data_IF_333629193004
#
_entry.id   IF_333629193004
#
_cell.length_a   1.000
_cell.length_b   1.000
_cell.length_c   1.000
_cell.angle_alpha   90.00
_cell.angle_beta   90.00
_cell.angle_gamma   90.00
#
_symmetry.space_group_name_H-M   'P 1'
#
loop_
_entity.id
_entity.type
_entity.pdbx_description
1 polymer ?
#
# COMPACT_ATOMS: atom_id res chain seq x y z
N UNK A 1 -65.29 -56.13 33.95
CA UNK A 1 -64.56 -55.99 32.72
C UNK A 1 -63.77 -55.38 32.25
N UNK A 2 -62.13 -55.67 32.04
CA UNK A 2 -61.02 -54.78 31.19
C UNK A 2 -60.44 -53.97 31.74
N UNK A 3 -59.47 -53.95 32.68
CA UNK A 3 -58.14 -54.10 32.06
C UNK A 3 -57.70 -53.07 30.89
N UNK A 4 -56.57 -52.32 30.80
CA UNK A 4 -55.53 -51.80 30.31
C UNK A 4 -55.71 -49.89 30.66
N UNK A 5 -54.91 -49.10 30.39
CA UNK A 5 -53.29 -49.35 30.05
C UNK A 5 -52.79 -48.46 30.39
N UNK A 6 -51.32 -48.05 31.31
CA UNK A 6 -50.67 -47.09 31.41
C UNK A 6 -49.44 -46.74 30.18
N UNK A 7 -49.66 -45.64 30.45
CA UNK A 7 -48.01 -45.19 28.99
C UNK A 7 -47.28 -44.23 29.75
N UNK A 8 -46.26 -44.49 30.18
CA UNK A 8 -45.37 -43.42 30.21
C UNK A 8 -44.77 -42.23 29.09
N UNK A 9 -44.88 -41.27 29.34
CA UNK A 9 -44.31 -40.66 28.81
C UNK A 9 -42.66 -40.65 28.77
N UNK A 10 -41.62 -41.20 27.62
CA UNK A 10 -40.33 -41.10 27.59
C UNK A 10 -40.00 -39.69 27.30
N UNK A 11 -39.30 -38.93 27.94
CA UNK A 11 -38.64 -37.62 27.92
C UNK A 11 -37.56 -37.90 26.63
N UNK A 12 -37.55 -37.79 25.87
CA UNK A 12 -36.31 -37.66 24.29
C UNK A 12 -35.72 -36.71 24.60
N UNK A 13 -34.55 -36.97 25.39
CA UNK A 13 -33.13 -36.47 25.54
C UNK A 13 -32.38 -36.05 24.19
N UNK A 14 -33.33 -34.95 22.92
CA UNK A 14 -32.87 -34.69 22.05
C UNK A 14 -31.02 -34.39 22.40
N UNK A 15 -30.30 -35.22 21.99
CA UNK A 15 -28.90 -35.03 21.38
C UNK A 15 -28.70 -34.16 20.81
N UNK A 16 -28.59 -32.45 20.71
CA UNK A 16 -27.76 -31.81 20.03
C UNK A 16 -26.64 -31.81 19.35
N UNK A 17 -26.01 -32.72 18.34
CA UNK A 17 -24.86 -32.74 17.80
C UNK A 17 -24.64 -31.61 17.03
N UNK A 18 -23.79 -31.02 17.47
CA UNK A 18 -22.84 -29.71 16.84
C UNK A 18 -22.26 -30.63 15.93
N UNK A 19 -22.82 -30.64 14.50
CA UNK A 19 -22.49 -30.72 13.17
C UNK A 19 -21.47 -29.82 13.39
N UNK A 20 -19.94 -29.42 13.63
CA UNK A 20 -19.16 -28.77 12.95
C UNK A 20 -19.35 -28.83 11.91
N UNK A 21 -19.67 -27.97 11.01
CA UNK A 21 -20.11 -27.30 9.78
C UNK A 21 -18.73 -26.94 9.40
N UNK A 22 -17.13 -27.04 8.93
CA UNK A 22 -16.48 -26.95 8.43
C UNK A 22 -16.89 -26.15 7.09
N UNK A 23 -16.85 -24.73 7.34
CA UNK A 23 -16.95 -23.52 6.34
C UNK A 23 -15.73 -23.31 6.20
N UNK A 24 -15.47 -23.92 4.86
CA UNK A 24 -14.10 -23.36 3.98
C UNK A 24 -14.87 -22.02 3.70
N UNK A 25 -13.97 -20.64 4.45
CA UNK A 25 -13.59 -19.80 3.99
C UNK A 25 -13.25 -18.96 3.08
N UNK A 26 -14.24 -19.27 1.99
CA UNK A 26 -13.87 -18.53 0.32
C UNK A 26 -13.60 -16.77 0.51
N UNK A 27 -12.01 -16.73 0.63
CA UNK A 27 -12.03 -15.09 0.89
C UNK A 27 -12.65 -14.66 -1.23
N UNK A 28 -14.02 -14.20 -0.51
CA UNK A 28 -14.62 -13.35 -1.38
C UNK A 28 -13.45 -11.94 -2.03
N UNK A 29 -12.85 -12.46 -2.43
CA UNK A 29 -12.07 -11.50 -3.64
C UNK A 29 -12.71 -12.12 -5.21
N UNK A 30 -13.88 -11.07 -5.38
CA UNK A 30 -14.57 -11.46 -6.32
C UNK A 30 -14.41 -12.49 -7.02
N UNK A 31 -14.86 -13.71 -7.00
CA UNK A 31 -15.46 -14.59 -8.48
C UNK A 31 -16.03 -13.16 -9.39
N UNK A 32 -15.11 -12.68 -9.97
CA UNK A 32 -15.69 -12.68 -11.57
C UNK A 32 -15.77 -14.22 -12.25
N UNK A 33 -16.70 -14.90 -11.93
CA UNK A 33 -16.96 -16.10 -12.87
C UNK A 33 -17.38 -15.34 -14.35
N UNK A 34 -16.54 -15.72 -15.42
CA UNK A 34 -16.36 -14.75 -16.48
C UNK A 34 -15.66 -13.70 -16.68
N UNK A 35 -14.59 -14.18 -18.06
CA UNK A 35 -13.12 -13.85 -17.97
C UNK A 35 -13.22 -12.28 -18.54
N UNK A 36 -13.52 -11.64 -17.69
CA UNK A 36 -14.12 -10.07 -17.71
C UNK A 36 -12.41 -9.51 -17.57
N UNK A 37 -11.39 -9.17 -18.28
CA UNK A 37 -10.19 -8.49 -18.35
C UNK A 37 -10.62 -7.48 -17.05
N UNK A 38 -8.95 -7.90 -16.32
CA UNK A 38 -9.16 -6.44 -15.03
C UNK A 38 -8.74 -5.15 -16.18
N UNK A 39 -10.02 -3.94 -16.17
CA UNK A 39 -9.35 -3.13 -16.40
C UNK A 39 -7.59 -2.18 -16.11
N UNK A 40 -6.79 -1.97 -16.89
CA UNK A 40 -5.29 -1.21 -16.71
C UNK A 40 -6.06 0.74 -15.79
N UNK A 41 -5.04 0.87 -15.39
CA UNK A 41 -5.34 1.96 -15.17
C UNK A 41 -5.65 2.70 -16.07
N UNK A 42 -4.81 3.18 -17.27
CA UNK A 42 -4.90 3.85 -18.28
C UNK A 42 -6.55 4.04 -18.66
N UNK A 43 -6.85 2.61 -18.37
CA UNK A 43 -8.36 2.80 -19.20
C UNK A 43 -9.42 2.78 -18.19
N UNK A 44 -9.07 2.83 -16.79
CA UNK A 44 -10.04 3.39 -15.44
C UNK A 44 -9.92 4.64 -15.42
N UNK A 45 -9.20 5.54 -15.81
CA UNK A 45 -9.17 6.77 -15.66
C UNK A 45 -8.55 7.75 -16.40
N UNK A 46 -9.14 7.10 -18.08
CA UNK A 46 -9.18 7.73 -19.27
C UNK A 46 -7.93 8.47 -19.83
N UNK A 47 -6.18 7.70 -19.04
CA UNK A 47 -5.13 8.35 -19.64
C UNK A 47 -4.82 7.38 -21.10
N UNK A 48 -3.99 8.63 -21.83
CA UNK A 48 -3.31 8.24 -23.08
C UNK A 48 -1.98 7.34 -23.05
N UNK A 49 -1.03 7.12 -23.55
CA UNK A 49 -0.56 6.45 -23.36
C UNK A 49 0.81 7.18 -23.93
N UNK A 50 0.93 8.81 -23.58
CA UNK A 50 1.14 9.66 -23.88
C UNK A 50 1.62 10.29 -22.14
N UNK A 51 -0.01 10.31 -21.58
CA UNK A 51 -0.07 10.60 -20.35
C UNK A 51 0.29 9.64 -19.29
N UNK A 52 0.01 8.55 -19.51
CA UNK A 52 0.83 7.36 -19.12
C UNK A 52 2.80 7.21 -18.73
N UNK A 53 3.20 7.82 -20.14
CA UNK A 53 4.84 8.06 -20.53
C UNK A 53 5.27 9.15 -19.37
N UNK A 54 4.31 9.78 -19.35
CA UNK A 54 4.85 11.46 -18.33
C UNK A 54 4.55 10.77 -16.73
N UNK A 55 3.51 10.48 -16.60
CA UNK A 55 3.47 9.61 -15.17
C UNK A 55 4.52 8.76 -14.64
N UNK A 56 5.02 7.89 -15.53
CA UNK A 56 6.36 7.46 -15.25
C UNK A 56 7.45 7.44 -15.83
N UNK A 57 7.41 8.48 -16.36
CA UNK A 57 9.00 9.39 -16.19
C UNK A 57 9.24 10.26 -14.75
N UNK A 58 7.99 10.60 -14.48
CA UNK A 58 8.07 11.63 -13.07
C UNK A 58 8.10 10.72 -11.74
N UNK A 59 7.71 9.65 -11.84
CA UNK A 59 7.72 8.79 -10.79
C UNK A 59 8.95 8.46 -10.79
N UNK A 60 9.61 7.77 -11.96
CA UNK A 60 11.14 7.64 -11.58
C UNK A 60 12.11 8.81 -11.22
N UNK A 61 11.79 10.12 -11.98
CA UNK A 61 12.15 11.06 -10.94
C UNK A 61 12.16 11.34 -9.67
N UNK A 62 10.98 11.07 -9.68
CA UNK A 62 10.64 11.25 -8.07
C UNK A 62 11.63 10.25 -6.89
N UNK A 63 11.79 9.25 -7.20
CA UNK A 63 12.76 8.42 -6.62
C UNK A 63 14.09 9.08 -6.30
N UNK A 64 14.24 9.58 -7.18
CA UNK A 64 16.21 10.28 -7.29
C UNK A 64 16.57 11.39 -6.64
N UNK A 65 14.84 12.18 -6.25
CA UNK A 65 14.49 13.43 -5.06
C UNK A 65 14.41 13.34 -4.07
N UNK A 66 13.89 12.41 -4.00
CA UNK A 66 13.42 11.46 -2.17
C UNK A 66 14.44 10.78 -1.44
N UNK A 67 15.60 10.46 -1.85
CA UNK A 67 17.20 10.24 -1.65
C UNK A 67 17.46 11.18 -0.96
N UNK A 68 17.69 10.62 0.98
CA UNK A 68 18.66 11.63 1.53
C UNK A 68 20.30 11.80 1.17
N UNK A 69 20.59 12.70 0.90
CA UNK A 69 21.79 13.53 0.74
C UNK A 69 21.74 14.34 -0.42
N UNK A 70 21.07 14.43 -1.49
CA UNK A 70 20.81 15.10 -2.66
C UNK A 70 20.41 16.85 -2.02
N UNK A 71 21.22 18.10 -1.62
CA UNK A 71 20.33 18.88 -1.47
C UNK A 71 19.37 19.56 -2.67
N UNK A 72 18.51 20.32 -2.11
CA UNK A 72 17.64 21.12 -2.84
C UNK A 72 17.79 21.30 -3.48
N UNK A 73 17.64 21.98 -5.31
CA UNK A 73 18.63 22.45 -6.17
C UNK A 73 19.03 23.99 -6.15
N UNK A 74 20.12 24.11 -5.45
CA UNK A 74 20.53 25.16 -5.94
C UNK A 74 21.18 25.35 -7.47
N UNK A 75 20.51 26.07 -8.22
CA UNK A 75 21.10 26.43 -9.48
C UNK A 75 22.60 27.16 -9.48
N UNK A 76 23.69 26.07 -10.09
CA UNK A 76 24.38 26.82 -10.83
C UNK A 76 24.50 28.08 -12.59
N UNK A 77 24.63 28.76 -12.49
CA UNK A 77 24.72 29.74 -13.73
C UNK A 77 25.76 29.14 -14.58
N UNK A 78 25.23 28.36 -15.71
CA UNK A 78 26.14 28.32 -16.66
C UNK A 78 26.97 26.93 -17.30
N UNK A 79 25.65 26.00 -17.52
CA UNK A 79 25.57 24.69 -18.35
C UNK A 79 24.24 24.74 -19.09
N UNK A 80 24.00 25.65 -19.80
CA UNK A 80 23.40 25.78 -21.27
C UNK A 80 23.71 25.51 -22.36
N UNK A 81 23.94 23.78 -22.57
CA UNK A 81 24.10 23.19 -23.59
C UNK A 81 24.69 21.92 -23.78
N UNK A 82 23.68 21.00 -24.41
CA UNK A 82 24.41 19.23 -24.82
C UNK A 82 23.70 18.82 -23.70
N UNK A 83 22.54 18.80 -22.97
CA UNK A 83 21.71 17.50 -22.83
C UNK A 83 20.17 18.27 -23.32
N UNK A 84 19.41 18.15 -24.71
CA UNK A 84 18.29 18.22 -24.74
C UNK A 84 17.65 17.18 -23.63
N UNK A 85 16.60 17.34 -23.08
CA UNK A 85 16.00 16.71 -22.38
C UNK A 85 14.77 16.80 -23.30
N UNK A 86 13.38 15.83 -23.38
CA UNK A 86 12.69 15.68 -23.60
C UNK A 86 11.51 16.37 -23.12
N UNK A 87 11.06 17.26 -23.37
CA UNK A 87 10.13 18.99 -22.99
C UNK A 87 8.84 18.22 -22.54
N UNK A 88 8.73 17.54 -21.50
CA UNK A 88 7.03 16.73 -21.22
C UNK A 88 7.16 16.70 -19.73
N UNK A 89 7.83 17.22 -18.99
CA UNK A 89 7.74 16.75 -17.20
C UNK A 89 7.46 18.66 -17.05
N UNK A 90 7.29 19.37 -17.72
CA UNK A 90 6.93 20.50 -17.53
C UNK A 90 5.62 21.47 -16.62
N UNK A 91 4.83 20.24 -17.07
CA UNK A 91 3.62 20.14 -16.69
C UNK A 91 3.08 19.72 -14.80
N UNK A 92 3.68 19.20 -14.48
CA UNK A 92 3.18 19.41 -12.94
C UNK A 92 3.48 20.94 -11.90
N UNK A 93 2.44 21.03 -11.75
CA UNK A 93 1.98 22.32 -10.71
C UNK A 93 1.99 21.20 -9.23
N UNK A 94 2.58 22.70 -8.35
CA UNK A 94 2.13 22.30 -6.69
C UNK A 94 0.94 23.25 -6.67
N UNK A 95 0.15 22.40 -6.16
CA UNK A 95 -1.29 23.33 -5.08
C UNK A 95 -0.81 24.62 -4.73
N UNK A 96 -1.39 25.18 -4.63
CA UNK A 96 -1.43 26.64 -3.89
C UNK A 96 -1.50 26.06 -2.20
N UNK A 97 -1.58 27.76 -1.46
CA UNK A 97 -1.21 27.38 -0.12
C UNK A 97 -2.86 27.20 0.07
N UNK A 98 -3.68 26.79 0.65
CA UNK A 98 -4.80 27.28 1.05
C UNK A 98 -5.18 27.65 2.46
N UNK A 99 -6.12 28.42 3.06
CA UNK A 99 -5.90 28.94 4.26
C UNK A 99 -6.44 27.93 5.41
N UNK A 100 -5.84 28.04 6.27
CA UNK A 100 -6.41 26.95 7.76
C UNK A 100 -7.66 26.79 8.06
N UNK A 101 -8.17 27.96 7.68
CA UNK A 101 -9.55 28.54 8.40
C UNK A 101 -10.93 28.00 7.58
N UNK A 102 -10.13 27.81 6.19
CA UNK A 102 -11.00 27.47 4.78
C UNK A 102 -11.13 25.94 5.32
N UNK A 103 -12.99 25.60 5.26
CA UNK A 103 -12.92 24.27 5.25
C UNK A 103 -12.76 23.83 4.12
N UNK A 104 -12.82 21.94 3.82
CA UNK A 104 -13.36 21.73 2.66
C UNK A 104 -14.44 21.66 2.04
N UNK A 105 -15.09 21.38 1.15
CA UNK A 105 -16.17 21.41 0.00
C UNK A 105 -16.74 19.99 0.95
N UNK A 106 -17.75 19.40 0.43
CA UNK A 106 -18.73 18.65 0.66
C UNK A 106 -18.48 17.36 -0.12
N UNK A 107 -18.10 16.17 0.27
CA UNK A 107 -17.83 15.44 -0.96
C UNK A 107 -17.89 13.66 -0.01
N UNK A 108 -18.91 13.02 -0.75
CA UNK A 108 -18.77 11.15 0.22
C UNK A 108 -18.71 10.15 -0.90
N UNK A 109 -18.43 9.07 -0.26
CA UNK A 109 -17.99 7.75 -0.88
C UNK A 109 -19.55 7.46 -1.75
N UNK A 110 -18.70 6.73 -2.92
CA UNK A 110 -19.86 5.89 -3.44
C UNK A 110 -19.43 5.19 -3.71
N UNK A 111 -19.42 3.25 -3.94
CA UNK A 111 -19.54 2.03 -4.36
C UNK A 111 -18.32 1.91 -3.47
N UNK A 112 -17.71 2.86 -1.95
CA UNK A 112 -16.98 2.13 -1.25
C UNK A 112 -15.72 3.24 -1.66
N UNK A 113 -15.30 4.67 -2.55
CA UNK A 113 -15.03 5.38 -2.64
C UNK A 113 -15.17 6.64 -2.43
N UNK A 114 -14.52 7.61 -1.72
CA UNK A 114 -14.38 8.90 -2.13
C UNK A 114 -13.55 9.55 -2.83
N UNK A 115 -14.12 10.43 -3.50
CA UNK A 115 -12.69 11.50 -4.70
C UNK A 115 -12.87 13.20 -4.30
N UNK A 116 -12.49 13.36 -4.36
CA UNK A 116 -11.87 15.09 -4.54
C UNK A 116 -10.85 15.62 -5.25
N UNK A 117 -10.71 16.73 -5.55
CA UNK A 117 -9.36 17.62 -6.00
C UNK A 117 -8.97 17.39 -4.72
N UNK A 118 -6.92 17.50 -5.47
CA UNK A 118 -6.19 17.84 -4.06
C UNK A 118 -6.31 19.22 -3.83
N UNK A 119 -6.83 20.35 -4.26
CA UNK A 119 -6.75 21.51 -3.39
C UNK A 119 -8.27 21.14 -1.94
N UNK A 120 -8.89 20.77 -2.50
CA UNK A 120 -9.97 20.44 -1.30
C UNK A 120 -9.58 19.55 -0.31
N UNK A 121 -8.54 18.25 -1.01
CA UNK A 121 -8.71 17.57 0.15
C UNK A 121 -6.73 18.01 0.91
N UNK A 122 -6.57 19.03 0.62
CA UNK A 122 -5.43 19.82 1.35
C UNK A 122 -6.41 20.67 2.33
N UNK A 123 -7.45 20.84 2.51
CA UNK A 123 -8.37 21.81 3.17
C UNK A 123 -8.33 20.50 4.27
N UNK A 124 -8.56 19.03 3.58
CA UNK A 124 -9.34 18.42 4.55
C UNK A 124 -8.07 17.86 5.49
N UNK A 125 -6.88 17.70 4.42
CA UNK A 125 -5.52 16.91 5.64
C UNK A 125 -5.44 18.11 6.66
N UNK A 126 -5.71 19.77 6.27
CA UNK A 126 -5.31 20.69 6.96
C UNK A 126 -5.87 20.60 8.67
N UNK A 127 -7.40 20.28 8.19
CA UNK A 127 -8.46 20.15 9.50
C UNK A 127 -8.08 18.73 10.42
N UNK A 128 -7.56 17.67 9.74
CA UNK A 128 -8.27 16.68 10.01
C UNK A 128 -6.83 15.63 10.54
N UNK A 129 -5.61 15.70 9.74
CA UNK A 129 -4.39 15.15 10.03
C UNK A 129 -3.04 16.18 10.03
N UNK A 130 -3.31 17.42 9.92
CA UNK A 130 -1.73 18.24 9.78
C UNK A 130 -1.71 18.29 11.74
N UNK A 131 -2.35 18.05 12.55
CA UNK A 131 -1.67 18.51 13.57
C UNK A 131 -0.70 17.84 14.23
N UNK A 132 0.35 18.99 15.23
CA UNK A 132 1.35 17.96 15.59
C UNK A 132 0.91 19.18 16.75
N UNK A 133 1.44 18.04 17.72
CA UNK A 133 1.22 18.30 19.40
C UNK A 133 -0.28 19.04 19.28
N UNK A 134 -1.19 18.53 18.66
CA UNK A 134 -2.49 19.03 19.05
C UNK A 134 -3.15 20.46 18.55
N UNK A 135 -1.85 20.69 17.92
CA UNK A 135 -2.74 21.95 17.14
C UNK A 135 -2.26 21.91 15.52
N UNK A 136 -3.47 22.41 14.40
CA UNK A 136 -3.43 21.85 13.22
C UNK A 136 -2.61 22.84 13.00
N UNK A 137 -1.74 22.81 11.39
CA UNK A 137 -1.38 23.47 10.66
C UNK A 137 -1.21 23.54 9.29
N UNK A 138 -1.36 25.03 8.41
CA UNK A 138 -0.86 24.91 7.17
C UNK A 138 0.17 23.31 6.62
N UNK A 139 -0.53 23.34 5.47
CA UNK A 139 0.26 22.18 4.69
C UNK A 139 1.44 23.41 4.15
N UNK A 140 2.59 22.98 4.35
CA UNK A 140 4.05 23.51 3.91
C UNK A 140 4.05 23.34 2.22
N UNK A 141 4.73 24.34 1.81
CA UNK A 141 4.81 24.43 -0.21
C UNK A 141 5.67 23.25 0.10
N UNK A 142 6.70 22.38 0.56
CA UNK A 142 6.92 21.37 0.58
C UNK A 142 6.75 20.38 0.47
N UNK A 143 5.59 20.35 1.31
CA UNK A 143 4.36 19.42 1.01
C UNK A 143 3.66 18.90 0.66
N UNK A 144 3.18 20.61 0.01
CA UNK A 144 2.07 20.97 -1.44
C UNK A 144 2.93 20.24 -2.24
N UNK A 145 4.38 20.62 -2.58
CA UNK A 145 5.69 19.70 -3.83
C UNK A 145 5.10 18.28 -4.28
N UNK A 146 5.61 17.73 -2.86
CA UNK A 146 5.55 16.33 -2.16
C UNK A 146 4.29 15.71 -2.84
N UNK A 147 3.02 16.34 -2.16
CA UNK A 147 1.75 15.75 -2.68
C UNK A 147 1.53 15.68 -4.09
N UNK A 148 1.54 17.06 -4.68
CA UNK A 148 1.47 16.92 -6.33
C UNK A 148 2.13 16.30 -7.04
N UNK A 149 2.93 15.03 -6.82
CA UNK A 149 3.64 14.26 -7.14
C UNK A 149 2.79 12.87 -7.56
N UNK A 150 0.98 12.84 -7.03
CA UNK A 150 -0.16 11.88 -7.39
C UNK A 150 0.21 10.89 -5.95
N UNK A 151 0.11 9.53 -6.57
CA UNK A 151 -0.01 8.21 -5.77
C UNK A 151 0.84 8.22 -4.72
N UNK A 152 1.93 8.36 -5.01
CA UNK A 152 3.54 8.51 -3.92
C UNK A 152 3.04 9.91 -2.67
N UNK A 153 2.74 10.79 -3.41
CA UNK A 153 2.63 11.99 -3.08
C UNK A 153 2.26 12.22 -1.29
N UNK A 154 0.83 11.46 -1.28
CA UNK A 154 -0.15 11.02 0.02
C UNK A 154 1.07 10.19 0.78
N UNK A 155 1.73 9.08 0.75
CA UNK A 155 2.29 8.72 1.45
C UNK A 155 3.69 9.13 1.90
N UNK A 156 3.90 10.18 0.79
CA UNK A 156 5.07 10.96 0.91
C UNK A 156 5.04 12.07 2.64
N UNK A 157 4.03 12.47 2.27
CA UNK A 157 3.49 13.67 3.05
C UNK A 157 3.48 13.43 4.37
N UNK A 158 3.05 11.79 4.36
CA UNK A 158 1.91 11.86 5.86
C UNK A 158 3.17 10.36 6.35
N UNK A 159 4.03 10.17 6.09
CA UNK A 159 5.18 9.38 6.65
C UNK A 159 6.61 10.59 6.60
N UNK A 160 6.64 11.58 5.76
CA UNK A 160 7.84 12.72 6.13
C UNK A 160 8.92 12.53 4.74
N UNK A 161 9.69 11.07 4.96
CA UNK A 161 10.28 10.90 3.72
C UNK A 161 9.50 9.99 2.49
N UNK A 162 10.19 10.09 1.23
CA UNK A 162 10.09 9.14 0.66
C UNK A 162 10.03 7.91 1.05
N UNK A 163 9.13 7.04 0.28
CA UNK A 163 8.90 5.51 0.89
C UNK A 163 9.92 4.66 0.20
N UNK A 164 10.68 4.04 1.25
CA UNK A 164 11.96 3.26 0.69
C UNK A 164 11.53 1.61 0.56
N UNK A 165 10.44 1.34 0.88
CA UNK A 165 9.77 0.36 0.86
C UNK A 165 10.45 -0.88 1.60
N UNK A 166 11.28 -0.63 2.34
CA UNK A 166 12.37 -1.45 2.95
C UNK A 166 11.94 -2.65 3.86
N UNK A 167 10.75 -2.66 4.60
CA UNK A 167 10.30 -3.43 5.49
C UNK A 167 8.85 -3.99 5.00
N UNK A 168 8.43 -5.16 4.26
CA UNK A 168 7.47 -5.05 3.51
C UNK A 168 6.82 -6.54 3.50
N UNK A 169 5.40 -6.70 3.85
CA UNK A 169 4.95 -7.72 3.54
C UNK A 169 4.09 -8.35 2.88
N UNK A 170 3.70 -9.79 2.46
CA UNK A 170 2.91 -10.08 1.80
C UNK A 170 2.60 -11.32 2.08
N UNK A 171 1.60 -12.04 1.66
CA UNK A 171 0.99 -13.64 1.90
C UNK A 171 0.96 -14.01 0.06
N UNK A 172 1.60 -15.38 0.08
CA UNK A 172 1.53 -16.59 -1.02
C UNK A 172 1.47 -17.49 -0.98
N UNK A 173 -0.11 -18.08 -0.99
CA UNK A 173 -0.28 -19.52 -1.18
C UNK A 173 0.58 -20.27 -2.12
N UNK A 174 1.68 -20.52 -1.78
CA UNK A 174 2.60 -21.53 -2.68
C UNK A 174 1.84 -22.67 -2.82
N UNK A 175 0.69 -23.21 -2.40
CA UNK A 175 0.32 -24.81 -2.63
C UNK A 175 -0.86 -24.81 -3.48
N UNK A 176 -1.18 -23.49 -3.65
CA UNK A 176 -2.65 -22.75 -4.80
C UNK A 176 -1.71 -22.56 -6.04
N UNK A 177 -0.27 -22.05 -6.14
CA UNK A 177 -0.06 -21.74 -7.26
C UNK A 177 0.71 -22.93 -7.62
N UNK A 178 1.25 -24.12 -6.78
CA UNK A 178 1.45 -25.03 -7.68
C UNK A 178 0.31 -26.10 -8.13
N UNK A 179 -0.45 -26.22 -7.18
CA UNK A 179 -1.83 -26.86 -7.72
C UNK A 179 -2.36 -26.55 -9.19
N UNK A 180 -2.29 -25.35 -9.09
CA UNK A 180 -2.68 -24.28 -10.28
C UNK A 180 -1.88 -24.43 -11.82
N UNK A 181 -0.70 -24.64 -11.46
CA UNK A 181 0.33 -25.05 -12.26
C UNK A 181 -0.02 -26.23 -12.95
N UNK A 182 -0.35 -27.03 -12.09
CA UNK A 182 -0.11 -28.73 -12.68
C UNK A 182 -1.86 -29.06 -13.28
N UNK A 183 -2.78 -28.50 -12.48
CA UNK A 183 -4.28 -28.70 -12.75
C UNK A 183 -4.49 -28.11 -13.69
N UNK A 184 -4.14 -26.89 -13.90
CA UNK A 184 -5.06 -26.27 -14.66
C UNK A 184 -3.97 -25.81 -16.12
N UNK A 185 -4.81 -25.38 -17.46
CA UNK A 185 -3.99 -25.24 -18.58
C UNK A 185 -4.20 -23.70 -18.59
N UNK A 186 -2.67 -23.33 -19.85
CA UNK A 186 -3.20 -22.17 -20.32
C UNK A 186 -4.78 -22.07 -20.73
N UNK A 187 -5.53 -21.03 -21.07
CA UNK A 187 -6.53 -20.27 -21.65
C UNK A 187 -6.49 -20.46 -22.91
N UNK A 188 -7.30 -20.56 -24.28
CA UNK A 188 -7.25 -20.54 -25.03
C UNK A 188 -6.66 -18.68 -25.73
N UNK A 189 -5.93 -18.86 -26.27
CA UNK A 189 -4.80 -17.43 -26.79
C UNK A 189 -3.88 -17.30 -25.62
N UNK A 190 -3.61 -17.57 -24.21
CA UNK A 190 -2.88 -17.37 -23.42
C UNK A 190 -1.34 -17.76 -23.42
N UNK A 191 -0.38 -17.18 -23.66
CA UNK A 191 1.12 -18.16 -23.67
C UNK A 191 1.19 -18.32 -22.13
N UNK A 192 2.88 -19.32 -22.26
CA UNK A 192 3.06 -20.00 -21.11
C UNK A 192 3.47 -19.13 -20.15
N UNK A 193 3.86 -18.21 -20.18
CA UNK A 193 4.35 -16.88 -19.61
C UNK A 193 3.07 -16.31 -19.11
N UNK A 194 2.24 -16.41 -19.89
CA UNK A 194 0.92 -15.70 -19.53
C UNK A 194 0.32 -16.21 -18.37
N UNK A 195 -0.31 -17.55 -18.63
CA UNK A 195 -0.70 -18.51 -17.99
C UNK A 195 0.11 -18.49 -16.32
N UNK A 196 1.35 -19.07 -16.43
CA UNK A 196 2.04 -18.96 -15.11
C UNK A 196 2.53 -17.51 -14.47
N UNK A 197 2.52 -16.55 -14.91
CA UNK A 197 2.06 -14.78 -14.38
C UNK A 197 0.70 -14.52 -13.70
N UNK A 198 -0.03 -15.26 -14.06
CA UNK A 198 -1.70 -15.34 -14.08
C UNK A 198 -2.02 -15.76 -12.74
N UNK A 199 -1.21 -17.32 -12.80
CA UNK A 199 -1.33 -18.32 -11.74
C UNK A 199 -0.66 -17.82 -10.36
N UNK A 200 0.46 -17.11 -10.48
CA UNK A 200 1.46 -16.40 -9.71
C UNK A 200 0.51 -14.92 -8.74
N UNK A 201 0.01 -13.88 -9.85
CA UNK A 201 -0.88 -12.94 -9.23
C UNK A 201 -2.35 -14.04 -8.40
N UNK A 202 -3.07 -14.45 -8.94
CA UNK A 202 -3.96 -15.01 -8.21
C UNK A 202 -3.68 -16.15 -6.94
N UNK A 203 -2.44 -15.96 -6.49
CA UNK A 203 -1.71 -16.85 -5.32
C UNK A 203 -1.44 -16.51 -4.52
N UNK A 204 -1.38 -14.75 -4.57
CA UNK A 204 -0.97 -13.64 -3.64
C UNK A 204 -2.04 -13.45 -2.71
N UNK A 205 -2.51 -13.53 -1.56
CA UNK A 205 -3.34 -12.78 -0.68
C UNK A 205 -3.18 -11.74 0.15
N UNK A 206 -4.01 -10.36 -0.74
CA UNK A 206 -3.42 -9.10 0.37
C UNK A 206 -3.65 -9.11 1.42
N UNK A 207 -5.45 -9.50 1.70
CA UNK A 207 -5.82 -9.96 3.03
C UNK A 207 -5.16 -9.98 3.95
N UNK A 208 -4.64 -11.48 3.83
CA UNK A 208 -3.34 -11.86 4.57
C UNK A 208 -2.34 -10.83 4.79
N UNK A 209 -1.77 -10.65 3.65
CA UNK A 209 -0.33 -9.64 3.83
C UNK A 209 -0.76 -8.56 4.70
N UNK A 210 -1.91 -7.73 4.42
CA UNK A 210 -2.20 -6.37 5.25
C UNK A 210 -2.39 -6.93 6.59
N UNK A 211 -2.87 -7.90 6.91
CA UNK A 211 -3.02 -8.13 8.75
C UNK A 211 -1.53 -8.95 9.05
N UNK A 212 -0.97 -9.81 8.49
CA UNK A 212 0.63 -9.73 8.17
C UNK A 212 0.99 -8.57 9.20
N UNK A 213 1.03 -7.46 8.20
CA UNK A 213 1.65 -5.99 8.28
C UNK A 213 1.05 -5.34 9.83
N UNK A 214 -0.53 -5.08 9.82
CA UNK A 214 -0.78 -5.33 10.75
C UNK A 214 -0.15 -5.49 12.20
N UNK A 215 -0.32 -7.22 12.10
CA UNK A 215 -0.43 -7.88 13.86
C UNK A 215 1.69 -7.11 13.92
N UNK A 216 2.50 -7.73 12.92
CA UNK A 216 3.75 -7.19 13.38
C UNK A 216 3.80 -5.73 13.48
N UNK A 217 3.01 -4.49 13.21
CA UNK A 217 3.09 -2.98 13.62
C UNK A 217 2.60 -2.93 14.74
N UNK A 218 1.82 -3.80 15.28
CA UNK A 218 1.31 -3.89 16.52
C UNK A 218 2.01 -4.45 17.59
N UNK A 219 2.62 -5.57 17.30
CA UNK A 219 4.30 -5.90 18.30
C UNK A 219 4.74 -5.07 18.22
N UNK A 220 5.58 -4.22 17.20
CA UNK A 220 6.17 -3.01 17.37
C UNK A 220 5.79 -1.80 18.03
N UNK A 221 4.14 -1.18 18.01
CA UNK A 221 4.34 -0.45 18.77
C UNK A 221 4.24 -1.01 20.35
N UNK A 222 3.86 -1.91 20.74
CA UNK A 222 3.93 -2.44 22.17
C UNK A 222 5.44 -2.29 22.47
N UNK A 223 6.33 -2.90 21.59
CA UNK A 223 7.56 -2.88 22.02
C UNK A 223 8.47 -1.55 22.41
N UNK A 224 7.38 -0.25 21.98
CA UNK A 224 8.10 0.61 21.76
C UNK A 224 7.74 1.79 22.94
N UNK A 225 6.25 1.25 23.53
CA UNK A 225 5.59 1.71 24.76
C UNK A 225 6.61 2.62 25.78
N UNK A 226 7.37 2.16 26.37
CA UNK A 226 8.04 2.00 27.32
C UNK A 226 9.77 1.73 27.09
N UNK A 227 10.15 2.09 25.59
CA UNK A 227 11.42 1.89 25.45
C UNK A 227 11.93 3.37 25.35
N UNK A 228 12.96 3.84 25.92
CA UNK A 228 14.02 5.06 25.70
C UNK A 228 14.69 4.98 25.03
N UNK A 229 15.35 4.20 24.36
CA UNK A 229 16.36 3.35 23.83
C UNK A 229 16.43 2.36 22.71
N UNK A 230 17.22 2.40 21.36
CA UNK A 230 16.78 1.22 20.66
C UNK A 230 17.34 0.11 21.01
N UNK A 231 18.17 -0.37 21.72
CA UNK A 231 19.00 -1.48 23.02
C UNK A 231 17.10 -1.61 23.41
N UNK A 232 16.62 -0.93 24.02
CA UNK A 232 15.37 -1.23 24.90
C UNK A 232 14.04 -2.01 24.17
N UNK A 233 14.12 -1.21 22.92
CA UNK A 233 12.75 -1.11 21.67
C UNK A 233 13.37 -2.67 21.26
N UNK A 234 14.47 -3.34 20.59
CA UNK A 234 15.02 -4.11 20.54
C UNK A 234 15.07 -5.43 21.46
N UNK A 235 14.79 -5.20 22.62
CA UNK A 235 15.19 -6.81 23.45
C UNK A 235 13.47 -6.50 24.12
N UNK A 236 12.96 -5.75 23.89
CA UNK A 236 11.10 -6.10 24.78
C UNK A 236 10.35 -6.61 22.43
N UNK A 237 11.16 -5.83 21.79
CA UNK A 237 10.42 -6.09 19.61
C UNK A 237 10.76 -8.05 20.16
N UNK A 238 12.07 -8.55 20.82
CA UNK A 238 12.00 -10.00 20.91
C UNK A 238 11.29 -10.48 21.78
N UNK A 239 11.08 -9.89 22.90
CA UNK A 239 10.75 -11.06 24.00
C UNK A 239 8.85 -10.91 23.42
N UNK A 240 8.45 -10.02 22.48
CA UNK A 240 7.09 -9.79 22.35
C UNK A 240 6.99 -11.57 20.89
N UNK A 241 7.72 -11.28 20.29
CA UNK A 241 7.93 -12.04 18.93
C UNK A 241 8.05 -14.07 19.51
N UNK A 242 9.07 -13.88 20.85
CA UNK A 242 9.56 -14.81 21.73
C UNK A 242 7.86 -15.19 22.01
N UNK A 243 7.23 -14.43 22.43
CA UNK A 243 5.99 -15.23 23.43
C UNK A 243 4.68 -15.84 22.09
N UNK A 244 5.21 -15.20 20.92
CA UNK A 244 3.87 -15.48 19.97
C UNK A 244 4.80 -16.90 19.34
N UNK A 245 5.85 -17.30 19.45
CA UNK A 245 6.79 -18.11 18.69
C UNK A 245 6.39 -17.78 17.22
N UNK A 246 6.76 -15.69 16.90
CA UNK A 246 7.41 -15.41 15.52
C UNK A 246 8.27 -15.63 14.87
N UNK A 247 8.73 -15.78 13.76
CA UNK A 247 9.80 -16.73 13.03
C UNK A 247 10.94 -15.36 12.76
N UNK A 248 10.16 -13.88 12.80
CA UNK A 248 10.71 -12.94 12.92
C UNK A 248 11.36 -13.03 13.70
N UNK A 249 11.61 -13.33 15.16
CA UNK A 249 12.89 -13.71 16.16
C UNK A 249 14.05 -13.68 15.59
N UNK A 250 14.07 -14.32 14.46
CA UNK A 250 15.09 -15.32 13.94
C UNK A 250 15.80 -14.29 12.68
N UNK A 251 15.67 -13.17 12.50
CA UNK A 251 15.85 -12.17 11.68
C UNK A 251 17.21 -11.77 11.95
N UNK A 252 18.17 -11.43 11.07
CA UNK A 252 19.66 -11.34 11.41
C UNK A 252 19.51 -9.78 12.04
N UNK A 253 20.11 -9.23 13.18
CA UNK A 253 20.64 -8.28 14.06
C UNK A 253 20.56 -6.92 13.35
N UNK A 254 20.95 -6.97 11.55
CA UNK A 254 21.05 -5.95 10.92
C UNK A 254 20.14 -5.65 10.01
N UNK A 255 18.72 -6.89 9.61
CA UNK A 255 18.10 -6.83 8.91
C UNK A 255 17.11 -5.33 8.75
N UNK A 256 16.53 -5.33 7.95
CA UNK A 256 15.49 -4.36 7.64
C UNK A 256 14.42 -4.37 8.70
N UNK A 257 14.31 -5.42 9.12
CA UNK A 257 13.09 -5.86 10.36
C UNK A 257 14.02 -4.97 11.60
N UNK A 258 14.68 -5.52 12.03
CA UNK A 258 15.52 -4.73 13.31
C UNK A 258 16.00 -3.85 13.12
N UNK A 259 16.19 -2.68 11.76
CA UNK A 259 16.72 -1.94 11.85
C UNK A 259 15.46 -0.99 11.30
N UNK A 260 14.32 -1.07 10.93
CA UNK A 260 13.72 -0.03 10.31
C UNK A 260 13.20 1.11 11.61
N UNK A 261 13.39 1.14 12.53
CA UNK A 261 13.04 2.42 13.44
C UNK A 261 14.38 2.97 13.28
N UNK A 262 16.06 2.71 13.52
CA UNK A 262 16.87 3.14 13.62
C UNK A 262 17.08 3.84 12.02
N UNK A 263 16.42 2.99 11.34
CA UNK A 263 16.46 3.96 9.70
C UNK A 263 15.86 4.64 9.40
N UNK A 264 15.11 5.45 10.70
CA UNK A 264 13.63 6.26 10.02
C UNK A 264 14.23 7.50 9.86
N UNK A 265 14.31 8.38 9.55
CA UNK A 265 14.86 9.67 9.83
C UNK A 265 14.54 10.68 10.64
N UNK A 266 12.88 10.16 11.14
CA UNK A 266 12.19 11.19 12.19
C UNK A 266 12.43 10.88 13.21
N UNK A 267 13.08 9.64 13.17
CA UNK A 267 13.74 8.94 14.89
C UNK A 267 15.02 9.44 15.54
N UNK A 268 15.74 10.25 14.76
CA UNK A 268 17.02 11.39 14.98
C UNK A 268 16.58 12.64 15.13
N UNK A 269 15.65 13.21 14.34
CA UNK A 269 15.44 14.23 14.85
C UNK A 269 14.81 14.74 16.03
N UNK A 270 15.76 16.24 16.71
CA UNK A 270 15.18 16.27 18.25
C UNK A 270 13.43 16.54 17.66
N UNK A 271 12.67 17.11 17.52
CA UNK A 271 11.51 17.56 17.26
C UNK A 271 10.31 16.53 16.75
N UNK A 272 11.36 15.40 16.42
CA UNK A 272 10.41 14.23 16.29
C UNK A 272 10.75 13.33 17.19
N UNK A 273 11.35 11.86 17.04
CA UNK A 273 11.69 10.93 18.13
C UNK A 273 12.36 11.19 19.30
N UNK A 274 13.82 12.24 18.81
CA UNK A 274 15.03 12.16 19.42
C UNK A 274 15.46 10.85 19.80
N UNK A 275 15.69 9.75 19.29
CA UNK A 275 16.43 8.92 19.49
C UNK A 275 15.85 7.95 20.51
N UNK A 276 14.32 8.50 21.09
CA UNK A 276 13.50 7.98 22.57
C UNK A 276 12.40 6.88 21.37
N UNK A 277 12.09 5.47 21.16
CA UNK A 277 11.71 4.98 20.38
C UNK A 277 10.01 4.77 21.08
N UNK A 278 9.47 5.42 22.41
CA UNK A 278 8.60 5.94 22.77
C UNK A 278 7.80 6.78 22.35
N UNK A 279 8.35 7.70 21.34
CA UNK A 279 8.51 9.09 20.79
C UNK A 279 7.64 8.56 19.60
N UNK A 280 7.58 7.34 19.28
CA UNK A 280 7.51 7.01 17.72
C UNK A 280 6.04 6.09 17.77
N UNK A 281 5.76 5.67 16.63
CA UNK A 281 4.43 4.87 16.17
C UNK A 281 4.75 4.45 15.12
N UNK A 282 4.45 3.00 14.77
CA UNK A 282 4.87 2.09 13.61
C UNK A 282 3.39 2.40 12.75
N UNK A 283 3.79 2.45 11.21
CA UNK A 283 2.00 3.21 10.68
C UNK A 283 2.37 2.18 9.10
N UNK A 284 1.65 1.91 8.69
CA UNK A 284 1.29 1.28 7.32
C UNK A 284 0.89 1.66 6.33
N UNK A 285 1.36 1.86 4.98
CA UNK A 285 1.16 1.77 3.65
C UNK A 285 1.03 0.79 2.75
N UNK A 286 0.21 0.82 1.96
CA UNK A 286 0.67 -0.40 0.63
C UNK A 286 1.23 0.11 -0.75
N UNK A 287 2.48 -0.83 -1.92
CA UNK A 287 2.76 -0.58 -2.87
C UNK A 287 2.06 -0.91 -3.89
N UNK A 288 1.20 -1.40 -4.62
CA UNK A 288 0.74 -1.95 -5.87
C UNK A 288 1.99 -1.52 -6.99
N UNK A 289 2.21 -2.99 -7.72
CA UNK A 289 3.72 -2.78 -8.51
C UNK A 289 3.68 -4.13 -9.59
N UNK A 290 5.20 -3.55 -10.37
CA UNK A 290 5.10 -5.35 -11.78
C UNK A 290 6.34 -5.61 -10.95
N UNK A 291 5.82 -7.41 -11.23
CA UNK A 291 6.92 -8.42 -10.89
C UNK A 291 8.31 -8.36 -11.83
N UNK A 292 8.07 -8.23 -13.09
CA UNK A 292 9.17 -8.55 -14.18
C UNK A 292 9.98 -7.22 -14.67
N UNK A 293 10.17 -6.70 -13.70
CA UNK A 293 11.19 -5.62 -13.54
C UNK A 293 12.79 -5.56 -14.17
N UNK A 294 13.20 -6.63 -14.58
CA UNK A 294 14.26 -6.98 -14.63
C UNK A 294 14.80 -6.48 -16.09
N UNK A 295 15.46 -5.71 -17.00
CA UNK A 295 15.96 -5.24 -17.93
C UNK A 295 16.14 -6.61 -19.00
N UNK A 296 17.13 -7.54 -18.23
CA UNK A 296 17.63 -8.81 -18.72
C UNK A 296 16.97 -10.06 -19.19
N UNK A 297 15.68 -9.66 -18.05
CA UNK A 297 14.88 -10.48 -18.83
C UNK A 297 14.12 -10.91 -19.78
N UNK A 298 13.53 -12.21 -20.30
CA UNK A 298 12.39 -12.43 -21.23
C UNK A 298 11.43 -11.32 -21.34
N UNK A 299 10.85 -10.93 -22.91
CA UNK A 299 9.86 -10.24 -23.16
C UNK A 299 8.80 -10.85 -22.23
N UNK A 300 8.45 -12.21 -22.24
CA UNK A 300 7.38 -13.08 -21.25
C UNK A 300 7.32 -12.13 -20.02
N UNK A 301 8.28 -12.15 -19.33
CA UNK A 301 8.69 -11.97 -18.26
C UNK A 301 7.78 -10.32 -17.77
N UNK A 302 8.33 -9.67 -19.00
CA UNK A 302 8.13 -7.74 -18.72
C UNK A 302 6.86 -7.66 -19.22
N UNK A 303 6.27 -8.41 -20.15
CA UNK A 303 4.66 -8.32 -20.61
C UNK A 303 3.67 -9.05 -19.63
N UNK A 304 4.11 -10.36 -19.16
CA UNK A 304 2.83 -11.11 -18.36
C UNK A 304 3.53 -11.72 -16.61
N UNK A 305 4.48 -11.07 -16.44
CA UNK A 305 4.70 -11.10 -15.04
C UNK A 305 5.78 -12.29 -14.66
N UNK A 306 7.19 -11.62 -13.64
CA UNK A 306 8.21 -12.92 -13.16
C UNK A 306 7.48 -13.58 -12.30
N UNK A 307 6.92 -14.95 -12.23
CA UNK A 307 5.82 -15.82 -11.45
C UNK A 307 7.05 -16.18 -10.07
N UNK A 308 8.13 -15.81 -9.40
CA UNK A 308 9.27 -16.20 -9.14
C UNK A 308 9.58 -14.67 -8.30
N UNK A 309 9.66 -13.55 -9.00
CA UNK A 309 10.07 -12.20 -8.35
C UNK A 309 8.94 -11.90 -7.09
N UNK A 310 9.41 -11.25 -6.19
CA UNK A 310 8.95 -10.62 -5.14
C UNK A 310 8.00 -11.58 -4.08
N UNK A 311 8.56 -13.12 -4.30
CA UNK A 311 7.63 -13.83 -3.65
C UNK A 311 7.64 -13.88 -1.89
N UNK A 312 7.30 -13.71 -0.77
CA UNK A 312 7.29 -13.53 0.67
C UNK A 312 8.34 -14.59 0.88
N UNK A 313 9.13 -14.50 2.18
CA UNK A 313 9.62 -15.89 2.96
C UNK A 313 8.50 -16.43 3.09
N UNK A 314 8.37 -17.39 2.99
CA UNK A 314 7.32 -18.36 3.99
C UNK A 314 7.21 -18.64 4.72
N UNK A 315 7.84 -17.94 5.89
CA UNK A 315 7.61 -18.02 7.61
C UNK A 315 7.53 -17.12 7.74
N UNK A 316 8.29 -15.81 7.23
CA UNK A 316 8.12 -14.64 7.87
C UNK A 316 6.60 -13.66 7.32
N UNK A 317 6.86 -13.87 5.71
CA UNK A 317 6.18 -12.92 4.87
C UNK A 317 6.91 -11.68 4.55
N UNK A 318 7.93 -11.66 4.86
CA UNK A 318 8.55 -10.68 4.65
C UNK A 318 9.34 -10.40 2.68
N UNK A 319 9.07 -9.79 2.29
CA UNK A 319 9.46 -9.11 0.75
C UNK A 319 10.76 -8.46 0.60
N UNK A 320 11.47 -8.90 -0.13
CA UNK A 320 12.50 -8.11 -0.29
C UNK A 320 12.12 -7.52 -1.69
N UNK A 321 12.23 -6.32 -1.26
CA UNK A 321 12.28 -5.27 -2.51
C UNK A 321 13.24 -4.63 -3.10
N UNK A 322 14.44 -5.27 -2.42
CA UNK A 322 15.32 -4.76 -3.27
C UNK A 322 15.41 -4.56 -4.98
N UNK A 323 14.78 -5.65 -5.38
CA UNK A 323 14.90 -5.94 -6.75
C UNK A 323 13.68 -5.05 -7.49
N UNK A 324 12.96 -4.51 -7.17
CA UNK A 324 11.90 -2.98 -7.69
C UNK A 324 12.51 -2.15 -7.62
N UNK A 325 12.72 -1.54 -9.01
CA UNK A 325 13.48 -0.46 -9.83
C UNK A 325 12.21 0.60 -10.14
N UNK A 326 11.29 0.62 -9.81
CA UNK A 326 10.17 1.27 -10.41
C UNK A 326 9.62 1.59 -11.96
N UNK A 327 9.45 -0.40 -12.61
CA UNK A 327 9.44 -0.06 -13.81
C UNK A 327 8.35 -0.59 -14.37
N UNK A 328 7.14 0.01 -15.14
CA UNK A 328 6.22 -0.70 -15.67
C UNK A 328 5.97 -2.00 -16.18
N UNK A 329 4.90 -1.96 -16.16
CA UNK A 329 4.79 -3.55 -17.51
C UNK A 329 4.59 -3.31 -18.46
N UNK A 330 5.24 -4.32 -19.10
CA UNK A 330 5.38 -3.84 -20.75
C UNK A 330 4.16 -4.30 -21.85
N UNK A 331 3.99 -3.27 -22.54
CA UNK A 331 2.80 -3.34 -23.45
C UNK A 331 2.99 -4.64 -23.80
N UNK A 332 1.61 -5.51 -23.82
CA UNK A 332 1.49 -6.75 -24.98
C UNK A 332 1.22 -6.27 -26.16
N UNK A 333 0.36 -5.46 -26.82
CA UNK A 333 -0.05 -4.53 -27.78
C UNK A 333 0.23 -3.93 -28.08
N UNK A 334 0.20 -2.94 -29.07
CA UNK A 334 0.58 -1.61 -29.83
C UNK A 334 -0.70 -0.51 -28.96
N UNK A 335 -0.36 0.37 -28.41
CA UNK A 335 -0.98 1.45 -27.65
C UNK A 335 -1.91 1.11 -26.63
N UNK A 336 -1.22 0.06 -25.73
CA UNK A 336 -1.31 -0.35 -24.28
C UNK A 336 -0.38 0.66 -23.47
N UNK A 337 -0.43 1.68 -22.57
CA UNK A 337 0.20 1.56 -21.52
C UNK A 337 -0.04 1.16 -20.15
N UNK A 338 0.80 1.39 -19.23
CA UNK A 338 0.59 0.72 -18.01
C UNK A 338 1.62 1.81 -17.46
N UNK A 339 1.03 2.06 -15.82
CA UNK A 339 1.21 2.85 -14.48
C UNK A 339 2.57 1.83 -13.57
N UNK A 340 3.60 2.74 -13.47
CA UNK A 340 4.54 1.72 -12.72
C UNK A 340 4.41 1.08 -11.18
N UNK A 341 3.62 2.00 -10.27
CA UNK A 341 3.45 1.85 -9.19
C UNK A 341 2.09 2.71 -8.58
N UNK A 342 1.63 2.31 -7.71
CA UNK A 342 0.09 2.83 -6.65
C UNK A 342 0.46 2.81 -5.69
N UNK A 343 0.19 3.80 -4.83
CA UNK A 343 0.57 3.67 -3.35
C UNK A 343 -0.66 4.09 -2.26
N UNK A 344 -0.58 3.12 -1.36
CA UNK A 344 -2.52 3.72 -0.55
C UNK A 344 -1.56 3.91 0.97
N UNK A 345 -1.98 4.74 1.44
CA UNK A 345 -1.87 5.62 2.94
C UNK A 345 -2.80 4.47 3.50
N UNK A 346 -2.72 3.99 4.83
CA UNK A 346 -3.61 3.39 5.62
C UNK A 346 -3.25 4.02 6.97
N UNK A 347 -1.55 4.40 7.55
CA UNK A 347 -1.62 4.57 8.43
C UNK A 347 -1.71 4.04 9.78
N UNK A 348 -2.72 4.11 10.64
CA UNK A 348 -2.23 3.09 12.25
C UNK A 348 -3.68 3.09 12.31
N UNK A 349 -5.00 3.06 11.74
CA UNK A 349 -6.31 2.38 11.94
C UNK A 349 -6.97 1.66 12.96
N UNK A 350 -7.25 1.78 13.95
CA UNK A 350 -7.80 0.88 14.87
C UNK A 350 -9.21 -0.20 14.63
N UNK A 351 -9.39 0.36 13.37
CA UNK A 351 -10.90 -0.25 12.57
C UNK A 351 -10.48 -1.60 12.67
N UNK A 352 -11.04 -2.78 13.51
CA UNK A 352 -10.58 -4.18 13.15
C UNK A 352 -10.65 -5.39 11.67
N UNK A 353 -12.20 -4.92 11.41
CA UNK A 353 -12.39 -4.90 10.10
C UNK A 353 -11.83 -4.82 8.80
N UNK A 354 -10.63 -5.45 8.14
CA UNK A 354 -9.90 -4.88 7.14
C UNK A 354 -10.76 -4.43 6.06
N UNK A 355 -11.43 -5.06 5.59
CA UNK A 355 -12.69 -4.74 5.02
C UNK A 355 -13.39 -3.04 4.84
N UNK A 356 -13.41 -2.46 6.10
CA UNK A 356 -14.04 -1.17 6.62
C UNK A 356 -12.49 -0.18 7.02
N UNK A 357 -11.20 -0.30 6.51
CA UNK A 357 -10.31 -0.19 6.71
C UNK A 357 -10.31 0.80 5.42
N UNK A 358 -9.61 2.52 5.57
CA UNK A 358 -9.55 3.88 4.42
C UNK A 358 -8.59 3.60 3.44
N UNK A 359 -8.10 3.46 2.74
CA UNK A 359 -6.59 3.67 1.96
C UNK A 359 -6.97 5.05 1.14
N UNK A 360 -6.13 6.17 1.13
CA UNK A 360 -5.76 7.16 0.79
C UNK A 360 -4.94 7.18 -0.44
N UNK A 361 -5.04 7.70 -1.60
CA UNK A 361 -4.02 7.48 -2.68
C UNK A 361 -4.72 8.52 -3.76
N UNK A 362 -4.17 8.16 -5.18
CA UNK A 362 -4.00 9.37 -6.18
C UNK A 362 -4.33 8.76 -7.65
N UNK A 363 -4.52 9.40 -8.32
CA UNK A 363 -4.81 9.24 -9.98
C UNK A 363 -3.25 9.19 -10.45
N UNK A 364 -2.95 10.22 -10.32
CA UNK A 364 -1.60 10.91 -11.47
C UNK A 364 -0.97 12.06 -10.28
N UNK A 365 -0.27 12.68 -11.06
CA UNK A 365 0.59 13.83 -10.40
C UNK A 365 -0.21 14.80 -10.80
N UNK A 366 -0.82 16.08 -10.21
CA UNK A 366 -1.22 17.37 -10.59
C UNK A 366 -1.01 18.13 -11.85
N UNK A 367 -1.78 18.31 -12.81
CA UNK A 367 -1.43 18.58 -13.93
C UNK A 367 -2.60 19.45 -14.62
N UNK A 368 -2.93 20.58 -13.39
CA UNK A 368 -4.60 20.97 -13.80
C UNK A 368 -4.92 21.67 -15.21
N UNK A 369 -3.03 22.43 -15.86
CA UNK A 369 -3.61 22.94 -17.18
C UNK A 369 -2.98 21.88 -18.31
N UNK A 370 -2.85 20.56 -18.03
CA UNK A 370 -2.32 19.85 -19.06
C UNK A 370 -3.28 18.50 -19.34
N UNK A 371 -3.11 17.67 -20.19
CA UNK A 371 -4.06 16.86 -20.79
C UNK A 371 -4.88 15.47 -20.05
N UNK A 372 -4.20 15.65 -18.83
CA UNK A 372 -4.35 14.54 -17.65
C UNK A 372 -5.42 15.48 -16.23
N UNK A 373 -5.60 16.65 -16.90
CA UNK A 373 -6.02 17.38 -15.17
C UNK A 373 -5.60 17.52 -14.23
N UNK A 374 -6.35 17.81 -13.00
CA UNK A 374 -6.03 18.10 -11.29
C UNK A 374 -5.82 17.07 -11.01
N UNK A 375 -4.95 16.45 -10.39
CA UNK A 375 -4.89 15.16 -9.65
C UNK A 375 -5.96 15.29 -8.28
N UNK A 376 -6.59 13.89 -8.26
CA UNK A 376 -7.60 13.89 -7.03
C UNK A 376 -6.88 12.40 -6.57
N UNK A 377 -8.13 13.19 -5.27
CA UNK A 377 -7.52 12.54 -4.24
C UNK A 377 -8.27 11.44 -3.82
N UNK A 378 -7.97 9.70 -3.51
CA UNK A 378 -9.12 8.92 -3.55
C UNK A 378 -9.18 8.70 -1.65
N UNK A 379 -9.94 8.46 -0.83
CA UNK A 379 -9.89 7.13 -0.10
C UNK A 379 -10.93 6.22 -0.76
N UNK A 380 -10.14 5.47 -0.71
CA UNK A 380 -10.77 3.51 -1.01
C UNK A 380 -11.22 2.89 0.26
N UNK A 381 -11.80 1.52 0.72
CA UNK A 381 -12.17 1.00 0.97
C UNK A 381 -11.35 -0.38 0.63
N UNK A 382 -10.64 -0.64 1.58
CA UNK A 382 -9.85 -1.99 0.73
C UNK A 382 -10.18 -3.01 0.44
N UNK A 383 -11.34 -3.25 -0.13
CA UNK A 383 -11.66 -4.01 -1.22
C UNK A 383 -11.30 -2.98 -2.42
N UNK A 384 -11.81 -2.03 -2.40
CA UNK A 384 -11.75 -1.10 -3.64
C UNK A 384 -9.82 -0.91 -3.88
N UNK A 385 -9.18 -0.89 -2.43
CA UNK A 385 -8.01 -0.77 -2.97
C UNK A 385 -6.98 -2.39 -3.60
N UNK A 386 -7.86 -2.88 -2.75
CA UNK A 386 -6.76 -4.59 -3.12
C UNK A 386 -7.49 -5.18 -4.21
N UNK A 387 -8.40 -4.43 -4.99
CA UNK A 387 -8.98 -5.15 -6.42
C UNK A 387 -7.89 -4.59 -7.46
N UNK A 388 -6.99 -3.95 -6.92
CA UNK A 388 -6.10 -2.99 -8.15
C UNK A 388 -6.05 -2.94 -9.53
N UNK A 389 -5.44 -2.92 -10.56
CA UNK A 389 -5.32 -2.98 -12.02
C UNK A 389 -4.74 -4.12 -12.70
N UNK A 390 -4.53 -3.78 -14.09
CA UNK A 390 -3.52 -4.58 -14.61
C UNK A 390 -2.56 -4.70 -14.95
N UNK A 391 -2.14 -3.43 -14.49
CA UNK A 391 -0.35 -2.61 -14.38
C UNK A 391 0.35 -3.26 -13.22
N UNK A 392 -0.51 -4.16 -12.51
CA UNK A 392 0.33 -4.62 -10.86
C UNK A 392 0.06 -5.81 -10.81
N UNK A 393 0.76 -6.65 -10.99
CA UNK A 393 0.49 -8.43 -10.32
C UNK A 393 1.24 -8.45 -9.06
N UNK A 394 1.35 -7.45 -8.43
CA UNK A 394 2.43 -7.84 -6.28
C UNK A 394 1.81 -6.33 -5.81
N UNK A 395 1.39 -7.07 -4.64
CA UNK A 395 1.14 -5.94 -3.84
C UNK A 395 1.84 -6.08 -2.22
N UNK A 396 2.33 -5.20 -1.91
CA UNK A 396 3.43 -4.94 -0.78
C UNK A 396 2.87 -4.39 0.61
N UNK A 397 2.71 -4.67 1.30
CA UNK A 397 2.35 -4.28 2.88
C UNK A 397 3.40 -3.63 3.82
N UNK A 398 3.96 -2.26 3.68
CA UNK A 398 4.89 -1.49 4.12
C UNK A 398 4.64 -1.26 5.86
N UNK A 399 5.67 -1.59 6.37
CA UNK A 399 6.05 -0.92 8.17
C UNK A 399 6.97 0.32 8.08
N UNK A 400 6.67 1.49 8.56
CA UNK A 400 7.22 2.83 8.80
C UNK A 400 6.88 3.13 9.87
N UNK A 401 8.00 4.24 10.62
CA UNK A 401 7.64 4.92 11.86
C UNK A 401 7.47 6.52 11.84
N UNK A 402 6.40 7.10 12.22
CA UNK A 402 6.37 8.50 12.35
C UNK A 402 6.28 9.14 13.83
N UNK A 403 6.79 10.03 14.40
CA UNK A 403 6.98 10.68 15.50
C UNK A 403 4.81 10.63 15.90
N UNK A 404 5.07 10.15 17.20
CA UNK A 404 3.68 10.42 17.87
C UNK A 404 3.45 11.69 18.10
N UNK A 405 3.60 13.06 18.05
CA UNK A 405 2.80 14.15 18.08
C UNK A 405 2.15 14.41 16.31
N UNK A 406 2.22 13.32 15.80
CA UNK A 406 2.01 13.37 13.82
C UNK A 406 0.47 12.84 14.12
N UNK A 407 -0.18 13.49 13.97
CA UNK A 407 -1.87 13.36 13.89
C UNK A 407 -2.25 12.77 11.77
N UNK A 408 -1.36 12.43 10.87
CA UNK A 408 -1.35 11.55 9.75
C UNK A 408 -1.67 10.43 9.76
N UNK A 409 -1.80 9.65 10.74
CA UNK A 409 -1.96 8.67 11.04
C UNK A 409 -3.24 7.93 12.06
N UNK A 410 -4.19 8.60 11.95
CA UNK A 410 -5.09 9.20 13.17
C UNK A 410 -5.68 7.35 13.67
N UNK A 411 -6.46 7.48 15.06
CA UNK A 411 -7.17 5.96 15.10
C UNK A 411 -7.98 6.11 13.89
N UNK A 412 -9.02 6.74 13.47
CA UNK A 412 -9.77 6.62 12.22
C UNK A 412 -9.91 7.21 11.34
N UNK A 413 -9.80 6.80 10.38
CA UNK A 413 -10.25 8.13 9.13
C UNK A 413 -11.59 7.46 8.53
N UNK A 414 -11.95 8.87 7.91
CA UNK A 414 -13.56 8.64 7.54
C UNK A 414 -13.08 9.01 5.63
N UNK A 415 -13.93 8.37 5.30
CA UNK A 415 -14.02 8.71 3.58
C UNK A 415 -14.99 10.02 3.40
N UNK A 416 -14.25 11.25 2.90
CA UNK A 416 -15.21 12.11 2.20
C UNK A 416 -15.26 13.22 3.32
N UNK A 417 -16.35 14.54 3.38
CA UNK A 417 -16.27 15.23 4.16
C UNK A 417 -17.50 16.01 3.75
N UNK A 418 -18.39 16.54 4.91
CA UNK A 418 -18.08 16.42 6.77
C UNK A 418 -18.52 14.74 7.03
#
# INVERSE_FOLDING_TARGET
>A
MHKRRALLALSTVGVVMCTTAFMPSVSLAADRDGGGKEDSYAERHDLTVDDVRQINALNERALDLGQPGKPPLGLPPGAVESLRPSASADDRVTPPAEPLDRMPDAYRAHGGRATTDVSNYIRKWQQAYSHRDGKARQMTEAQREQLSYGCVGITWVNSGPYPTNKLAFASFDENKYNSGLRNNSPRPGETRAEFEGRIAKGSFDETKGFNRARDVASIMNKALENSHDVGAYVNNLKAELAKSNDPLLHEDGRSTFYSALSSTPSFKERDGGNFDPSRMKAVVYSKHFWSGQDPRSSSGKRKYGDPDAFRPDRRTGLVDMSGDRNVPRSPANPGEGYVNFDYGWFGDQKEPDPKKTVWTHANHYHSPGGAMGPMQVYESTFPNWSAGYADFDRGAYVITFIPKSWNTAPAKVKQGWP
#
